data_IF_125163198039
#
_entry.id   IF_125163198039
#
_cell.length_a   1.000
_cell.length_b   1.000
_cell.length_c   1.000
_cell.angle_alpha   90.00
_cell.angle_beta   90.00
_cell.angle_gamma   90.00
#
_symmetry.space_group_name_H-M   'P 1'
#
loop_
_entity.id
_entity.type
_entity.pdbx_description
1 polymer ?
#
# COMPACT_ATOMS: atom_id res chain seq x y z
N UNK A 1 24.16 8.36 -22.33
CA UNK A 1 23.61 9.00 -20.81
C UNK A 1 22.47 8.68 -20.26
N UNK A 2 22.55 7.91 -19.30
CA UNK A 2 21.24 7.02 -18.64
C UNK A 2 20.52 8.58 -18.00
N UNK A 3 19.28 8.90 -18.48
CA UNK A 3 18.58 9.73 -18.15
C UNK A 3 17.96 9.22 -17.23
N UNK A 4 18.55 9.82 -15.42
CA UNK A 4 17.79 9.24 -13.93
C UNK A 4 16.82 10.31 -14.12
N UNK A 5 15.08 9.41 -13.31
CA UNK A 5 14.36 10.51 -12.92
C UNK A 5 14.69 11.55 -11.32
N UNK A 6 14.14 12.49 -11.50
CA UNK A 6 14.52 13.28 -10.45
C UNK A 6 13.21 12.73 -9.29
N UNK A 7 13.38 12.68 -8.26
CA UNK A 7 12.61 12.79 -7.26
C UNK A 7 12.62 13.92 -6.38
N UNK A 8 11.32 13.53 -5.49
CA UNK A 8 11.58 14.74 -4.23
C UNK A 8 10.27 13.59 -3.12
N UNK A 9 10.43 13.44 -2.13
CA UNK A 9 9.94 12.52 -0.78
C UNK A 9 9.00 13.71 0.19
N UNK A 10 8.03 13.21 0.02
CA UNK A 10 6.97 14.27 0.95
C UNK A 10 6.53 13.38 1.81
N UNK A 11 6.49 13.26 3.44
CA UNK A 11 7.10 12.87 4.45
C UNK A 11 8.51 11.64 4.43
N UNK A 12 8.90 11.87 5.69
CA UNK A 12 9.76 10.45 6.23
C UNK A 12 9.81 10.25 7.04
N UNK A 13 8.58 9.71 7.65
CA UNK A 13 8.26 9.18 8.81
C UNK A 13 8.62 7.59 8.46
N UNK A 14 8.39 6.87 9.22
CA UNK A 14 8.11 5.10 8.82
C UNK A 14 8.32 4.46 7.83
N UNK A 15 7.56 4.16 7.08
CA UNK A 15 6.90 4.50 5.64
C UNK A 15 8.26 5.11 4.46
N UNK A 16 7.74 6.47 5.20
CA UNK A 16 9.26 7.35 3.89
C UNK A 16 10.48 7.33 4.64
N UNK A 17 11.12 6.75 5.22
CA UNK A 17 12.29 6.31 5.66
C UNK A 17 12.65 5.03 4.58
N UNK A 18 11.58 3.99 4.48
CA UNK A 18 11.96 2.84 3.39
C UNK A 18 11.55 3.13 2.30
N UNK A 19 11.00 4.01 1.67
CA UNK A 19 10.90 4.99 0.38
C UNK A 19 11.99 5.42 0.24
N UNK A 20 12.59 6.48 1.26
CA UNK A 20 13.97 6.85 1.05
C UNK A 20 15.03 6.15 0.66
N UNK A 21 15.05 5.46 1.37
CA UNK A 21 15.92 3.87 0.96
C UNK A 21 16.17 3.49 -0.42
N UNK A 22 14.50 3.12 -0.86
CA UNK A 22 14.80 2.79 -2.22
C UNK A 22 15.17 3.82 -2.87
N UNK A 23 14.80 4.75 -2.91
CA UNK A 23 15.11 5.66 -3.95
C UNK A 23 16.88 6.35 -4.13
N UNK A 24 17.38 5.88 -2.43
CA UNK A 24 18.63 6.44 -2.19
C UNK A 24 19.18 5.19 -3.27
N UNK A 25 19.00 3.77 -3.39
CA UNK A 25 19.81 2.57 -3.77
C UNK A 25 19.42 2.46 -5.29
N UNK A 26 18.04 3.16 -5.90
CA UNK A 26 18.40 2.97 -7.25
C UNK A 26 19.30 3.70 -8.08
N UNK A 27 19.32 2.77 -9.06
CA UNK A 27 20.40 3.55 -10.47
C UNK A 27 19.34 4.45 -11.50
N UNK A 28 18.58 4.44 -11.16
CA UNK A 28 17.47 5.35 -11.82
C UNK A 28 16.84 6.23 -11.67
N UNK A 29 16.99 6.42 -10.04
CA UNK A 29 16.64 8.00 -9.83
C UNK A 29 17.40 8.96 -9.20
N UNK A 30 17.49 9.89 -8.76
CA UNK A 30 17.67 11.00 -8.40
C UNK A 30 17.13 11.59 -7.03
N UNK A 31 17.21 11.41 -5.37
CA UNK A 31 16.12 12.31 -5.35
C UNK A 31 16.89 13.40 -4.44
N UNK A 32 16.45 14.59 -5.41
CA UNK A 32 16.62 16.10 -4.91
C UNK A 32 16.54 16.60 -3.57
N UNK A 33 15.25 16.23 -2.76
CA UNK A 33 14.71 17.11 -1.36
C UNK A 33 13.38 15.65 -0.90
N UNK A 34 13.92 15.95 0.12
CA UNK A 34 13.04 15.81 1.17
C UNK A 34 12.26 16.72 1.91
N UNK A 35 10.51 16.70 1.82
CA UNK A 35 10.07 17.54 3.46
C UNK A 35 9.00 16.64 3.92
N UNK A 36 9.62 17.34 5.49
CA UNK A 36 8.49 17.16 6.67
C UNK A 36 8.42 18.29 7.69
N UNK A 37 7.49 18.54 8.30
CA UNK A 37 7.10 19.57 9.26
C UNK A 37 8.27 19.06 10.37
N UNK A 38 8.58 17.88 10.42
CA UNK A 38 9.75 17.81 11.71
C UNK A 38 10.91 17.64 10.97
N UNK A 39 11.89 18.98 10.68
CA UNK A 39 12.88 19.32 9.76
C UNK A 39 13.71 18.65 10.16
N UNK A 40 13.72 19.11 11.60
CA UNK A 40 15.35 18.24 12.63
C UNK A 40 15.45 17.05 12.53
N UNK A 41 14.56 16.11 12.46
CA UNK A 41 14.32 14.55 12.24
C UNK A 41 14.40 14.45 10.54
N UNK A 42 14.08 14.73 10.12
CA UNK A 42 13.95 14.95 8.50
C UNK A 42 15.57 15.21 8.09
N UNK A 43 16.54 15.75 8.54
CA UNK A 43 18.23 16.42 8.32
C UNK A 43 19.01 14.85 9.03
N UNK A 44 18.54 14.52 10.26
CA UNK A 44 19.03 13.09 10.64
C UNK A 44 18.75 12.07 10.14
N UNK A 45 17.31 11.69 9.42
CA UNK A 45 17.64 10.78 8.75
C UNK A 45 17.76 10.87 7.16
N UNK A 46 18.42 12.10 6.83
CA UNK A 46 18.72 12.47 5.68
C UNK A 46 20.46 12.17 5.68
N UNK A 47 20.81 12.34 6.87
CA UNK A 47 22.23 12.73 6.65
C UNK A 47 23.41 12.73 5.90
N UNK A 48 24.47 12.66 5.86
CA UNK A 48 25.40 13.28 4.74
C UNK A 48 24.79 13.35 3.41
N UNK A 49 23.89 12.77 3.07
CA UNK A 49 23.36 12.75 1.84
C UNK A 49 23.44 13.60 1.18
N UNK A 50 23.35 14.42 0.16
CA UNK A 50 23.42 15.46 -0.70
C UNK A 50 21.72 15.55 -1.20
N UNK A 51 21.17 15.09 -0.10
CA UNK A 51 19.19 15.80 -0.48
C UNK A 51 19.30 16.58 0.29
N UNK A 52 18.25 17.83 -0.43
CA UNK A 52 17.97 19.38 -0.01
C UNK A 52 16.79 18.53 1.50
N UNK A 53 16.55 19.64 2.28
CA UNK A 53 15.30 19.06 3.32
C UNK A 53 14.70 20.34 3.40
N UNK A 54 13.52 19.97 3.21
CA UNK A 54 12.46 21.63 3.02
C UNK A 54 10.80 21.19 4.17
N UNK A 55 10.44 22.12 4.38
CA UNK A 55 9.21 22.20 5.63
C UNK A 55 8.46 21.48 5.16
N UNK A 56 7.81 22.01 3.44
CA UNK A 56 6.60 21.36 3.02
C UNK A 56 6.65 21.65 1.55
N UNK A 57 5.79 20.75 1.16
CA UNK A 57 5.57 20.30 -0.34
C UNK A 57 5.65 21.72 -1.26
N UNK A 58 5.30 22.84 -0.75
CA UNK A 58 4.83 24.26 -1.53
C UNK A 58 6.49 25.30 -1.59
N UNK A 59 7.23 24.79 -0.27
CA UNK A 59 8.75 25.10 -0.52
C UNK A 59 9.63 24.17 -0.93
N UNK A 60 9.54 22.67 -0.96
CA UNK A 60 9.91 22.03 -2.11
C UNK A 60 9.81 22.11 -3.60
N UNK A 61 8.47 22.61 -4.20
CA UNK A 61 8.25 22.47 -5.49
C UNK A 61 8.69 23.81 -5.97
N UNK A 62 8.92 24.88 -4.91
CA UNK A 62 9.03 26.29 -5.34
C UNK A 62 10.58 26.24 -5.84
N UNK A 63 11.96 25.44 -4.59
CA UNK A 63 13.04 25.60 -5.26
C UNK A 63 13.41 24.48 -5.82
N UNK A 64 12.89 22.82 -5.95
CA UNK A 64 13.34 21.55 -6.88
C UNK A 64 12.18 21.53 -8.01
N UNK A 65 12.83 20.73 -8.78
CA UNK A 65 11.81 20.20 -10.15
C UNK A 65 11.93 18.67 -10.23
N UNK A 66 11.42 18.66 -9.56
CA UNK A 66 11.36 16.86 -9.68
C UNK A 66 10.32 16.40 -10.79
N UNK A 67 10.86 15.60 -11.46
CA UNK A 67 9.90 14.69 -12.27
C UNK A 67 8.84 13.84 -11.56
N UNK A 68 8.99 13.56 -10.64
CA UNK A 68 8.12 12.48 -9.57
C UNK A 68 8.26 12.94 -8.06
N UNK A 69 6.99 13.27 -7.82
CA UNK A 69 6.79 13.56 -6.26
C UNK A 69 6.13 11.67 -5.38
N UNK A 70 6.71 11.26 -4.64
CA UNK A 70 6.65 10.54 -3.87
C UNK A 70 5.99 10.55 -2.20
N UNK A 71 4.83 10.43 -1.93
CA UNK A 71 3.89 10.58 -1.06
C UNK A 71 3.83 9.85 0.09
N UNK A 72 4.56 9.90 1.47
CA UNK A 72 4.47 9.12 2.28
C UNK A 72 4.29 10.28 4.06
N UNK A 73 2.81 10.41 3.50
CA UNK A 73 2.34 11.29 4.86
C UNK A 73 1.03 10.40 5.57
N UNK A 74 0.86 10.98 6.72
CA UNK A 74 -0.57 10.53 7.00
C UNK A 74 -1.91 10.54 6.08
N UNK A 75 -2.58 9.88 5.77
CA UNK A 75 -3.51 9.23 4.61
C UNK A 75 -4.25 10.41 4.65
N UNK A 76 -4.93 11.13 5.72
CA UNK A 76 -5.23 12.07 5.34
C UNK A 76 -5.29 13.81 4.78
N UNK A 77 -3.72 13.70 4.56
CA UNK A 77 -3.28 14.58 3.33
C UNK A 77 -2.98 13.94 1.87
N UNK A 78 -3.24 12.89 1.79
CA UNK A 78 -2.73 12.32 0.22
C UNK A 78 -3.25 13.11 -0.80
N UNK A 79 -5.00 13.00 -0.69
CA UNK A 79 -5.61 13.91 -1.80
C UNK A 79 -5.13 15.29 -2.13
N UNK A 80 -4.49 15.88 -0.88
CA UNK A 80 -4.20 17.70 -1.13
C UNK A 80 -2.61 17.51 -1.64
N UNK A 81 -2.15 16.47 -1.36
CA UNK A 81 -0.89 16.46 -1.70
C UNK A 81 -0.45 15.84 -2.95
N UNK A 82 -1.23 15.07 -3.24
CA UNK A 82 -0.84 14.58 -4.89
C UNK A 82 -1.31 15.72 -5.72
N UNK A 83 -3.02 15.93 -5.49
CA UNK A 83 -3.16 16.98 -6.15
C UNK A 83 -2.08 18.22 -6.73
N UNK A 84 -1.66 19.18 -5.24
CA UNK A 84 -1.02 20.13 -5.82
C UNK A 84 0.64 19.47 -6.59
N UNK A 85 1.34 18.28 -5.95
CA UNK A 85 2.06 17.63 -7.22
C UNK A 85 1.56 17.35 -8.76
N UNK A 86 0.61 16.98 -8.80
CA UNK A 86 0.52 16.95 -9.98
C UNK A 86 0.03 18.14 -10.77
N UNK A 87 -0.63 19.16 -10.04
CA UNK A 87 -0.81 20.40 -10.86
C UNK A 87 0.54 21.13 -11.05
N UNK A 88 1.50 21.05 -10.08
CA UNK A 88 2.75 21.34 -10.08
C UNK A 88 3.37 20.83 -11.21
N UNK A 89 2.73 20.04 -11.96
CA UNK A 89 3.79 19.33 -13.08
C UNK A 89 4.22 17.97 -13.20
N UNK A 90 4.47 17.47 -11.82
CA UNK A 90 5.00 16.41 -11.37
C UNK A 90 3.92 14.98 -11.22
N UNK A 91 4.53 13.77 -11.72
CA UNK A 91 4.05 12.55 -11.49
C UNK A 91 3.99 12.17 -10.20
N UNK A 92 3.21 11.37 -9.70
CA UNK A 92 3.12 10.90 -8.06
C UNK A 92 2.97 9.56 -8.14
N UNK A 93 3.29 9.26 -6.96
CA UNK A 93 3.33 8.04 -6.42
C UNK A 93 2.90 8.15 -5.10
N UNK A 94 2.04 7.47 -4.23
CA UNK A 94 1.25 8.18 -3.24
C UNK A 94 1.60 6.80 -2.72
N UNK A 95 1.61 6.72 -1.29
CA UNK A 95 1.11 5.29 -0.18
C UNK A 95 -0.09 5.03 -0.30
N UNK A 96 -0.36 4.48 0.59
CA UNK A 96 -1.95 3.74 0.50
C UNK A 96 -2.44 4.27 1.89
N UNK A 97 -3.57 4.25 1.85
CA UNK A 97 -5.09 4.01 0.73
C UNK A 97 -4.63 4.95 0.01
N UNK A 98 -5.20 5.65 -0.71
CA UNK A 98 -5.02 6.78 -2.25
C UNK A 98 -5.73 7.40 -1.47
N UNK A 99 -7.03 7.62 -0.59
CA UNK A 99 -7.27 8.74 0.31
C UNK A 99 -8.29 7.86 1.14
N UNK A 100 -8.56 8.72 2.01
CA UNK A 100 -9.74 7.57 2.82
C UNK A 100 -11.34 7.56 2.49
N UNK A 101 -11.76 8.21 1.78
CA UNK A 101 -13.16 8.38 0.71
C UNK A 101 -12.75 8.21 -0.75
N UNK A 102 -13.88 6.67 -1.22
CA UNK A 102 -13.64 7.08 -3.16
C UNK A 102 -13.69 8.40 -3.00
N UNK A 103 -14.49 9.59 -3.34
CA UNK A 103 -14.89 10.84 -3.54
C UNK A 103 -13.91 11.35 -3.64
N UNK A 104 -12.97 11.40 -3.13
CA UNK A 104 -11.48 12.03 -3.27
C UNK A 104 -10.31 11.76 -4.32
N UNK A 105 -10.40 10.58 -4.47
CA UNK A 105 -9.89 9.26 -5.50
C UNK A 105 -10.27 10.68 -6.88
N UNK A 106 -11.39 10.66 -7.48
CA UNK A 106 -12.19 11.33 -8.26
C UNK A 106 -11.33 12.93 -8.77
N UNK A 107 -10.79 13.01 -7.56
CA UNK A 107 -10.24 14.80 -8.07
C UNK A 107 -8.79 14.38 -7.55
N UNK A 108 -8.38 13.68 -7.30
CA UNK A 108 -6.47 12.95 -7.62
C UNK A 108 -6.58 12.23 -9.22
N UNK A 109 -7.85 11.72 -9.77
CA UNK A 109 -7.49 11.28 -11.28
C UNK A 109 -7.82 12.28 -11.98
N UNK A 110 -8.40 13.14 -11.80
CA UNK A 110 -8.97 14.43 -12.63
C UNK A 110 -7.88 15.25 -12.62
N UNK A 111 -7.14 15.28 -11.20
CA UNK A 111 -6.16 16.63 -11.58
C UNK A 111 -5.01 15.63 -12.08
N UNK A 112 -4.86 14.38 -12.59
CA UNK A 112 -3.61 13.76 -13.23
C UNK A 112 -4.03 13.82 -14.60
N UNK A 113 -5.22 13.51 -14.93
CA UNK A 113 -5.65 13.39 -16.42
C UNK A 113 -5.10 14.73 -17.03
N UNK A 114 -5.92 15.91 -16.19
CA UNK A 114 -6.27 17.83 -16.14
C UNK A 114 -4.37 18.13 -16.48
N UNK A 115 -3.81 17.73 -16.16
CA UNK A 115 -1.82 17.80 -15.89
C UNK A 115 -0.99 16.79 -16.92
N UNK A 116 -2.26 15.55 -17.29
CA UNK A 116 -1.23 14.71 -18.40
C UNK A 116 -0.22 14.03 -17.63
N UNK A 117 -0.35 13.70 -16.33
CA UNK A 117 0.78 13.22 -15.24
C UNK A 117 -0.02 11.95 -15.07
N UNK A 118 1.36 10.64 -14.33
CA UNK A 118 0.99 9.29 -14.38
C UNK A 118 0.66 9.58 -12.80
N UNK A 119 -0.36 8.92 -12.18
CA UNK A 119 -0.56 8.52 -10.54
C UNK A 119 -0.71 7.27 -10.67
N UNK A 120 0.40 6.94 -9.24
CA UNK A 120 -0.65 5.27 -9.06
C UNK A 120 -0.16 5.39 -6.98
N UNK A 121 -0.86 4.22 -6.83
CA UNK A 121 -1.26 4.22 -5.51
C UNK A 121 0.15 3.09 -5.22
N UNK A 122 1.11 3.50 -3.90
CA UNK A 122 2.22 2.28 -3.75
C UNK A 122 1.20 1.11 -2.86
N UNK A 123 0.31 0.22 -3.47
CA UNK A 123 -0.09 -0.90 -2.91
C UNK A 123 0.74 -2.39 -3.16
N UNK A 124 1.77 -2.16 -1.96
CA UNK A 124 2.91 -3.06 -2.26
C UNK A 124 2.69 -4.45 -2.04
N UNK A 125 1.43 -4.77 -1.61
CA UNK A 125 1.33 -6.10 -1.76
C UNK A 125 1.10 -6.59 -2.67
N UNK A 126 1.15 -6.23 -4.05
CA UNK A 126 0.74 -6.54 -5.98
C UNK A 126 1.93 -6.79 -5.51
N UNK A 127 3.54 -6.34 -5.25
CA UNK A 127 4.78 -6.77 -5.70
C UNK A 127 5.72 -7.19 -4.88
N UNK A 128 4.72 -8.31 -3.70
CA UNK A 128 5.41 -8.83 -2.66
C UNK A 128 5.78 -10.11 -2.97
N UNK A 129 6.26 -11.08 -3.62
CA UNK A 129 6.50 -12.21 -4.38
C UNK A 129 5.86 -14.06 -4.03
N UNK A 130 5.51 -13.23 -2.33
CA UNK A 130 4.63 -14.52 -1.85
C UNK A 130 3.06 -13.83 -2.81
N UNK A 131 2.21 -13.08 -2.78
CA UNK A 131 1.17 -12.74 -3.36
C UNK A 131 1.36 -12.86 -4.87
N UNK A 132 2.38 -12.29 -5.55
CA UNK A 132 2.41 -12.74 -7.04
C UNK A 132 2.69 -14.14 -7.41
N UNK A 133 3.34 -14.67 -6.67
CA UNK A 133 3.00 -16.27 -6.40
C UNK A 133 1.96 -16.82 -6.41
N UNK A 134 0.99 -16.58 -5.34
CA UNK A 134 -0.63 -16.67 -5.37
C UNK A 134 -1.46 -16.55 -6.96
N UNK A 135 -1.14 -15.09 -7.40
CA UNK A 135 -1.69 -14.49 -8.12
C UNK A 135 -1.39 -15.65 -9.94
N UNK A 136 -0.21 -15.95 -9.70
CA UNK A 136 0.39 -17.02 -10.96
C UNK A 136 -0.30 -18.17 -10.92
N UNK A 137 -0.27 -18.98 -9.69
CA UNK A 137 -1.13 -20.38 -9.15
C UNK A 137 -2.48 -20.26 -9.87
N UNK A 138 -3.18 -19.19 -9.32
CA UNK A 138 -4.73 -18.62 -9.61
C UNK A 138 -4.62 -18.43 -11.49
N UNK A 139 -3.87 -17.58 -11.83
CA UNK A 139 -4.33 -17.83 -13.34
C UNK A 139 -3.57 -18.95 -14.14
N UNK A 140 -2.96 -19.78 -13.84
CA UNK A 140 -2.75 -20.73 -14.46
C UNK A 140 -3.43 -21.56 -14.79
N UNK A 141 -4.37 -21.99 -13.19
CA UNK A 141 -4.89 -23.11 -13.19
C UNK A 141 -4.31 -24.52 -13.03
N UNK A 142 -2.89 -24.64 -12.84
CA UNK A 142 -2.27 -25.85 -12.27
C UNK A 142 -2.83 -26.15 -11.56
N UNK A 143 -3.69 -25.72 -10.18
CA UNK A 143 -4.42 -26.25 -9.11
C UNK A 143 -6.28 -26.66 -9.54
N UNK A 144 -5.86 -26.32 -10.56
CA UNK A 144 -7.86 -26.11 -10.91
C UNK A 144 -8.68 -25.07 -10.31
N UNK A 145 -10.04 -25.03 -9.53
CA UNK A 145 -10.53 -24.05 -9.59
C UNK A 145 -9.97 -23.11 -8.36
N UNK A 146 -9.66 -22.21 -7.69
CA UNK A 146 -10.34 -21.62 -6.14
C UNK A 146 -11.42 -21.67 -6.14
N UNK A 147 -11.06 -22.34 -4.43
CA UNK A 147 -12.50 -22.66 -3.89
C UNK A 147 -12.39 -21.91 -2.69
N UNK A 148 -11.47 -21.65 -1.82
CA UNK A 148 -11.26 -20.92 -1.00
C UNK A 148 -10.16 -19.56 -0.99
N UNK A 149 -9.80 -18.03 -0.53
CA UNK A 149 -9.22 -17.71 -0.27
C UNK A 149 -9.55 -16.83 1.06
N UNK A 150 -8.92 -17.01 2.49
CA UNK A 150 -8.37 -16.39 3.60
C UNK A 150 -7.54 -15.83 3.56
N UNK A 151 -7.61 -14.89 3.82
CA UNK A 151 -6.50 -13.56 4.29
C UNK A 151 -6.55 -13.12 5.57
N UNK A 152 -5.20 -13.29 6.62
CA UNK A 152 -5.44 -12.13 7.70
C UNK A 152 -4.70 -11.33 7.91
N UNK A 153 -4.65 -10.35 8.43
CA UNK A 153 -3.61 -9.52 8.98
C UNK A 153 -3.91 -8.56 9.86
N UNK A 154 -3.32 -9.04 10.98
CA UNK A 154 -3.42 -8.67 12.85
C UNK A 154 -2.26 -8.00 13.53
N UNK A 155 -2.71 -6.87 14.04
CA UNK A 155 -1.14 -6.87 14.63
C UNK A 155 -1.93 -6.00 16.87
N UNK A 156 -0.96 -5.42 16.85
CA UNK A 156 -1.33 -4.47 18.41
C UNK A 156 -1.50 -3.10 17.21
N UNK A 157 -2.79 -2.47 18.24
CA UNK A 157 -3.04 -0.76 17.77
C UNK A 157 -1.70 0.12 17.70
N UNK A 158 -1.05 0.80 16.93
CA UNK A 158 -0.37 1.61 16.04
C UNK A 158 -0.22 2.47 17.15
N UNK A 159 0.23 2.63 18.51
CA UNK A 159 0.66 3.54 19.28
C UNK A 159 1.81 4.66 18.95
N UNK A 160 2.92 4.33 18.06
CA UNK A 160 3.74 4.63 17.32
C UNK A 160 3.55 5.93 16.36
N UNK A 161 2.52 5.66 16.07
CA UNK A 161 1.83 7.42 15.26
C UNK A 161 2.28 8.62 15.43
N UNK A 162 3.00 9.32 14.80
CA UNK A 162 3.21 10.52 14.86
C UNK A 162 1.81 11.53 15.21
N UNK A 163 1.53 12.03 16.80
CA UNK A 163 0.16 12.38 16.86
C UNK A 163 -1.06 12.20 16.98
N UNK A 164 -0.70 10.50 17.40
CA UNK A 164 -1.22 9.37 17.53
C UNK A 164 -2.44 9.31 16.27
N UNK A 165 -2.14 9.82 14.85
CA UNK A 165 -3.47 9.61 14.02
C UNK A 165 -3.59 8.62 13.44
N UNK A 166 -2.94 7.78 13.37
CA UNK A 166 -3.29 6.33 12.89
C UNK A 166 -4.76 5.89 14.18
N UNK A 167 -4.91 6.58 15.43
CA UNK A 167 -5.61 5.72 16.00
C UNK A 167 -7.29 6.87 15.85
N UNK A 168 -7.05 8.18 14.97
CA UNK A 168 -7.71 9.24 14.62
C UNK A 168 -8.83 8.33 13.63
N UNK A 169 -9.74 7.91 13.35
CA UNK A 169 -10.37 6.86 12.50
C UNK A 169 -11.09 8.37 11.43
N UNK A 170 -10.78 9.33 11.70
CA UNK A 170 -11.22 10.84 10.61
C UNK A 170 -9.92 10.65 9.98
N UNK A 171 -8.36 10.63 10.40
CA UNK A 171 -7.46 10.52 9.76
C UNK A 171 -6.87 9.26 9.07
N UNK A 172 -7.48 8.21 9.61
CA UNK A 172 -6.86 6.85 9.02
C UNK A 172 -7.73 6.29 8.36
N UNK A 173 -9.03 6.14 8.75
CA UNK A 173 -9.82 5.40 8.22
C UNK A 173 -9.79 4.01 9.16
N UNK A 174 -9.05 4.17 10.33
CA UNK A 174 -9.35 2.91 10.71
C UNK A 174 -8.58 1.58 9.99
N UNK A 175 -8.84 0.88 10.95
CA UNK A 175 -8.66 -0.51 10.49
C UNK A 175 -9.30 -0.58 8.65
N UNK A 176 -10.41 -0.94 8.30
CA UNK A 176 -10.83 -1.08 7.19
C UNK A 176 -10.19 -0.58 6.27
N UNK A 177 -9.79 1.02 6.50
CA UNK A 177 -8.90 2.01 5.00
C UNK A 177 -7.35 1.94 5.37
N UNK A 178 -6.82 1.63 6.43
CA UNK A 178 -5.63 1.38 6.43
C UNK A 178 -5.15 0.16 6.44
N UNK A 179 -5.47 -0.90 7.33
CA UNK A 179 -4.99 -2.28 7.40
C UNK A 179 -5.65 -3.05 6.15
N UNK A 180 -6.95 -3.38 6.56
CA UNK A 180 -7.77 -4.04 5.33
C UNK A 180 -7.63 -4.37 4.21
N UNK A 181 -7.58 -2.66 3.71
CA UNK A 181 -6.95 -2.31 1.93
C UNK A 181 -5.90 -3.42 1.22
N UNK A 182 -5.22 -3.77 2.15
CA UNK A 182 -4.01 -4.52 1.36
C UNK A 182 -4.47 -5.79 0.99
N UNK A 183 -5.63 -6.39 1.74
CA UNK A 183 -5.81 -7.42 1.09
C UNK A 183 -7.04 -8.11 0.17
N UNK A 184 -8.25 -6.40 0.88
CA UNK A 184 -8.91 -6.25 -0.35
C UNK A 184 -9.06 -6.29 -1.91
N UNK A 185 -7.56 -5.01 -1.43
CA UNK A 185 -7.32 -4.40 -2.72
C UNK A 185 -6.86 -5.85 -3.78
N UNK A 186 -5.58 -6.62 -2.91
CA UNK A 186 -4.67 -7.44 -3.69
C UNK A 186 -6.05 -9.03 -4.02
N UNK A 187 -7.22 -9.27 -3.99
CA UNK A 187 -7.78 -9.77 -3.72
C UNK A 187 -8.89 -9.52 -4.72
N UNK A 188 -9.44 -8.26 -5.02
CA UNK A 188 -10.24 -7.64 -5.99
C UNK A 188 -9.36 -7.44 -7.47
N UNK A 189 -7.85 -7.03 -6.93
CA UNK A 189 -6.59 -7.02 -8.59
C UNK A 189 -6.51 -8.83 -8.98
N UNK A 190 -6.84 -9.51 -8.02
CA UNK A 190 -6.66 -10.99 -8.69
C UNK A 190 -7.92 -11.66 -9.25
N UNK A 191 -9.35 -11.26 -8.62
CA UNK A 191 -10.28 -11.71 -8.68
C UNK A 191 -11.28 -10.89 -9.23
N UNK A 192 -11.42 -9.24 -9.01
CA UNK A 192 -12.25 -8.77 -10.24
C UNK A 192 -13.17 -8.41 -8.84
N UNK A 193 -14.43 -7.53 -9.13
CA UNK A 193 -15.24 -7.33 -8.43
C UNK A 193 -16.04 -8.54 -7.92
N UNK A 194 -16.02 -8.65 -6.64
CA UNK A 194 -17.12 -9.51 -5.98
C UNK A 194 -18.89 -9.69 -6.01
N UNK A 195 -19.21 -11.07 -6.52
CA UNK A 195 -20.76 -10.89 -6.37
C UNK A 195 -21.53 -10.83 -5.52
N UNK A 196 -20.95 -10.78 -4.09
CA UNK A 196 -21.29 -9.95 -2.69
C UNK A 196 -20.32 -9.99 -1.85
N UNK A 197 -20.71 -8.93 -1.22
CA UNK A 197 -19.72 -8.82 0.09
C UNK A 197 -20.49 -8.04 1.52
N UNK A 198 -20.36 -9.05 1.76
CA UNK A 198 -20.81 -8.87 3.67
C UNK A 198 -19.40 -8.20 4.66
N UNK A 199 -19.71 -7.84 5.58
CA UNK A 199 -18.67 -7.72 6.75
C UNK A 199 -19.53 -7.64 8.54
N UNK A 200 -18.71 -7.88 9.39
CA UNK A 200 -18.77 -7.35 11.01
C UNK A 200 -17.83 -6.72 11.04
N UNK A 201 -18.25 -5.52 11.18
CA UNK A 201 -16.94 -4.80 11.75
C UNK A 201 -16.92 -4.12 13.35
N UNK A 202 -15.89 -4.15 14.23
CA UNK A 202 -15.90 -3.86 15.40
C UNK A 202 -15.17 -2.80 15.82
N UNK A 203 -15.94 -1.51 15.91
CA UNK A 203 -15.68 0.08 15.63
C UNK A 203 -14.79 0.67 16.77
N UNK A 204 -13.75 0.63 16.72
CA UNK A 204 -12.98 1.32 17.97
C UNK A 204 -12.89 1.46 19.29
N UNK A 205 -13.55 -0.11 19.65
CA UNK A 205 -14.32 0.04 20.72
C UNK A 205 -13.04 -0.38 21.95
N UNK A 206 -13.00 0.26 23.06
CA UNK A 206 -11.96 -0.45 23.56
C UNK A 206 -10.62 -0.11 23.06
N UNK A 207 -10.34 0.27 22.50
CA UNK A 207 -8.96 0.46 21.40
C UNK A 207 -8.76 -0.67 20.21
N UNK A 208 -9.57 -1.41 20.62
CA UNK A 208 -9.72 -2.70 19.59
C UNK A 208 -10.16 -2.23 18.25
N UNK A 209 -9.76 -2.62 16.92
CA UNK A 209 -10.54 -1.87 16.05
C UNK A 209 -10.79 -3.24 14.97
N UNK A 210 -11.64 -3.90 14.67
CA UNK A 210 -11.76 -4.99 13.33
C UNK A 210 -12.47 -5.30 12.36
N UNK A 211 -12.32 -5.75 11.09
CA UNK A 211 -12.94 -5.56 10.09
C UNK A 211 -12.93 -7.24 9.81
N UNK A 212 -13.50 -7.86 9.37
CA UNK A 212 -13.81 -9.69 9.25
C UNK A 212 -15.05 -9.25 8.14
N UNK A 213 -14.31 -9.74 7.03
CA UNK A 213 -15.31 -9.38 5.24
C UNK A 213 -15.75 -11.03 4.68
N UNK A 214 -16.48 -10.97 4.08
CA UNK A 214 -16.71 -12.42 3.13
C UNK A 214 -17.22 -12.08 1.76
N UNK A 215 -16.70 -12.10 0.56
CA UNK A 215 -16.74 -12.09 -0.59
C UNK A 215 -16.96 -13.04 -1.21
N UNK A 216 -17.96 -12.93 -2.35
CA UNK A 216 -18.04 -14.04 -3.15
C UNK A 216 -17.72 -13.79 -4.76
N UNK A 217 -17.23 -14.62 -5.01
CA UNK A 217 -16.82 -14.97 -6.94
C UNK A 217 -17.55 -16.23 -7.76
N UNK A 218 -19.16 -16.42 -7.84
CA UNK A 218 -19.13 -17.59 -7.76
C UNK A 218 -19.52 -18.45 -7.34
N UNK A 219 -18.74 -19.57 -7.53
CA UNK A 219 -18.20 -20.60 -5.89
C UNK A 219 -17.69 -20.51 -5.51
N UNK A 220 -16.42 -19.66 -5.32
CA UNK A 220 -15.29 -19.16 -4.83
C UNK A 220 -16.04 -18.19 -3.52
N UNK A 221 -15.48 -18.78 -2.42
CA UNK A 221 -15.48 -17.67 -1.48
C UNK A 221 -13.99 -16.87 -0.98
N UNK A 222 -13.92 -16.36 -0.10
CA UNK A 222 -13.13 -15.27 0.33
C UNK A 222 -13.63 -14.59 1.38
N UNK A 223 -12.38 -14.63 2.44
CA UNK A 223 -12.83 -14.12 3.98
C UNK A 223 -11.34 -13.22 3.75
N UNK A 224 -11.39 -12.11 4.41
CA UNK A 224 -10.65 -10.99 5.10
C UNK A 224 -10.34 -10.52 6.34
N UNK A 225 -9.55 -10.97 7.23
CA UNK A 225 -9.31 -10.47 8.75
C UNK A 225 -8.37 -9.37 8.52
N UNK A 226 -8.54 -7.98 9.06
CA UNK A 226 -7.91 -6.68 9.09
C UNK A 226 -8.31 -6.69 10.77
N UNK A 227 -7.50 -6.36 12.12
CA UNK A 227 -7.29 -6.00 13.00
C UNK A 227 -6.59 -5.42 14.03
N UNK A 228 -6.66 -4.64 14.61
CA UNK A 228 -5.87 -4.04 15.68
C UNK A 228 -6.30 -4.13 16.80
N UNK A 229 -5.54 -5.16 17.64
CA UNK A 229 -6.02 -5.29 19.19
C UNK A 229 -5.16 -4.23 20.40
N UNK A 230 -5.78 -4.34 21.34
CA UNK A 230 -5.08 -3.24 22.08
C UNK A 230 -4.60 -4.33 23.40
N UNK A 231 -3.40 -5.21 22.68
CA UNK A 231 -2.85 -5.95 23.55
C UNK A 231 -0.99 -6.33 22.84
N UNK A 232 -0.68 -6.64 23.16
CA UNK A 232 1.05 -6.65 22.44
C UNK A 232 0.80 -8.76 22.15
N UNK A 233 0.32 -7.99 20.96
CA UNK A 233 0.36 -9.10 19.66
C UNK A 233 1.33 -8.52 18.37
N UNK A 234 2.23 -9.40 18.26
CA UNK A 234 3.36 -9.58 17.01
C UNK A 234 2.19 -8.89 16.05
N UNK A 235 2.95 -8.43 14.90
CA UNK A 235 2.06 -8.13 13.65
C UNK A 235 2.08 -9.33 12.75
N UNK A 236 0.94 -9.78 12.04
CA UNK A 236 1.03 -11.10 11.31
C UNK A 236 -0.04 -10.46 9.79
N UNK A 237 0.67 -11.54 8.78
CA UNK A 237 -0.33 -11.31 7.31
C UNK A 237 0.26 -12.53 7.33
N UNK A 238 -1.16 -13.60 6.65
CA UNK A 238 -1.10 -14.33 6.33
C UNK A 238 -2.52 -14.90 5.02
N UNK A 239 -2.17 -16.04 4.53
CA UNK A 239 -3.08 -16.19 3.73
C UNK A 239 -3.19 -17.64 3.87
N UNK A 240 -4.39 -18.43 3.15
CA UNK A 240 -4.44 -19.94 3.02
C UNK A 240 -5.51 -19.89 1.24
N UNK A 241 -4.99 -20.27 0.49
CA UNK A 241 -5.99 -20.07 -0.56
C UNK A 241 -6.08 -21.99 -0.95
N UNK A 242 -7.16 -22.24 -1.55
CA UNK A 242 -7.74 -23.83 -1.42
C UNK A 242 -8.47 -23.97 -2.70
N UNK A 243 -7.53 -24.72 -3.63
CA UNK A 243 -8.00 -24.92 -4.62
C UNK A 243 -8.78 -26.48 -5.16
N UNK A 244 -9.08 -27.56 -6.06
CA UNK A 244 -9.57 -28.30 -6.34
C UNK A 244 -8.80 -29.22 -6.02
N UNK A 245 -7.43 -29.30 -6.78
CA UNK A 245 -6.11 -30.17 -6.49
C UNK A 245 -5.32 -30.01 -5.81
N UNK A 246 -5.58 -29.05 -4.19
CA UNK A 246 -4.13 -28.51 -3.74
C UNK A 246 -4.79 -27.24 -2.85
N UNK A 247 -3.11 -26.54 -3.07
CA UNK A 247 -3.38 -25.57 -2.19
C UNK A 247 -1.70 -24.65 -2.05
N UNK A 248 -2.32 -23.27 -1.97
CA UNK A 248 -1.27 -22.23 -1.25
C UNK A 248 -1.56 -21.62 0.16
N UNK A 249 -0.09 -21.56 0.71
CA UNK A 249 -0.15 -21.10 1.98
C UNK A 249 0.79 -20.24 2.05
N UNK A 250 0.72 -18.67 3.26
CA UNK A 250 1.71 -18.02 3.78
C UNK A 250 1.18 -17.67 5.05
N UNK A 251 2.29 -18.03 5.70
CA UNK A 251 2.17 -18.18 7.64
C UNK A 251 4.00 -17.81 7.90
N UNK A 252 4.08 -17.77 9.09
CA UNK A 252 5.38 -17.41 9.68
C UNK A 252 6.20 -18.89 9.62
N UNK A 253 6.06 -19.71 8.95
CA UNK A 253 6.49 -20.70 8.05
C UNK A 253 7.43 -20.59 6.79
N UNK A 254 6.63 -19.39 5.82
CA UNK A 254 6.94 -18.94 4.64
C UNK A 254 5.86 -19.23 3.84
N UNK A 255 6.23 -19.34 2.65
CA UNK A 255 5.63 -19.84 1.15
C UNK A 255 5.37 -21.49 1.72
N UNK A 256 4.05 -22.42 1.05
CA UNK A 256 3.67 -23.24 0.83
C UNK A 256 3.25 -23.64 -0.49
N UNK A 257 3.19 -24.73 -1.31
CA UNK A 257 2.50 -25.07 -2.33
C UNK A 257 3.05 -26.26 -1.90
N UNK A 258 1.10 -27.13 -1.67
CA UNK A 258 0.90 -28.64 -1.01
C UNK A 258 1.77 -29.73 -0.10
N UNK A 259 2.58 -28.72 0.40
CA UNK A 259 3.21 -29.23 1.77
C UNK A 259 4.49 -29.12 1.45
N UNK A 260 4.92 -28.31 -0.04
CA UNK A 260 6.32 -27.94 0.25
C UNK A 260 6.44 -26.43 0.51
N UNK A 261 7.91 -26.50 1.04
CA UNK A 261 8.04 -24.86 1.47
C UNK A 261 8.95 -24.09 -0.37
N UNK A 262 8.20 -23.21 -0.94
CA UNK A 262 8.68 -22.73 -1.89
C UNK A 262 9.62 -21.70 -1.66
N UNK A 263 10.80 -21.32 -1.65
CA UNK A 263 11.96 -20.97 -1.92
C UNK A 263 12.16 -19.68 -2.40
N UNK A 264 11.63 -18.37 -2.28
CA UNK A 264 11.48 -17.14 -2.33
C UNK A 264 13.06 -16.67 -2.53
N UNK A 265 13.60 -16.33 -4.18
CA UNK A 265 14.81 -16.02 -3.87
C UNK A 265 14.98 -14.76 -2.65
N UNK A 266 16.13 -14.99 -2.02
CA UNK A 266 16.83 -13.97 -0.87
C UNK A 266 17.18 -12.25 -1.70
N UNK A 267 16.37 -11.79 -1.67
CA UNK A 267 17.19 -10.34 -1.97
C UNK A 267 16.79 -9.62 -0.49
N UNK A 268 18.00 -9.38 0.19
CA UNK A 268 18.07 -8.36 1.25
C UNK A 268 17.01 -7.68 2.15
N UNK A 269 17.06 -8.10 3.29
CA UNK A 269 16.34 -8.12 4.82
C UNK A 269 16.66 -6.52 5.08
N UNK A 270 15.79 -5.29 5.18
CA UNK A 270 16.02 -4.74 5.99
C UNK A 270 15.61 -4.44 7.26
N UNK A 271 15.57 -4.15 8.09
CA UNK A 271 15.72 -4.93 9.59
C UNK A 271 14.83 -3.94 10.45
N UNK A 272 14.70 -2.58 9.86
CA UNK A 272 14.38 -1.24 10.02
C UNK A 272 13.30 -0.44 10.15
N UNK A 273 12.34 -1.41 9.99
CA UNK A 273 10.40 -1.04 10.12
C UNK A 273 9.63 -2.14 11.11
N UNK A 274 9.24 -1.75 12.13
CA UNK A 274 8.20 -2.51 13.02
C UNK A 274 7.01 -3.25 12.14
N UNK A 275 7.09 -2.87 10.96
CA UNK A 275 6.05 -3.95 9.90
C UNK A 275 7.35 -5.29 9.63
N UNK A 276 7.29 -5.89 10.83
CA UNK A 276 8.23 -7.55 10.85
C UNK A 276 7.79 -8.38 9.52
N UNK A 277 7.33 -7.65 8.26
CA UNK A 277 7.23 -8.32 7.03
C UNK A 277 8.87 -8.45 6.30
N UNK A 278 9.60 -9.68 6.34
CA UNK A 278 10.63 -10.19 5.54
C UNK A 278 10.13 -9.64 3.73
N UNK A 279 10.25 -8.67 3.84
CA UNK A 279 10.22 -8.54 2.23
C UNK A 279 11.16 -8.29 1.32
N UNK A 280 11.33 -8.98 0.47
CA UNK A 280 11.76 -9.17 -0.96
C UNK A 280 12.46 -7.70 -1.63
N UNK A 281 11.97 -6.61 -0.80
CA UNK A 281 12.40 -5.21 -1.18
C UNK A 281 11.29 -4.79 -1.99
N UNK A 282 10.10 -5.11 -1.93
CA UNK A 282 9.06 -5.57 -2.76
C UNK A 282 9.06 -3.64 -3.04
N UNK A 283 9.12 -2.80 -2.02
CA UNK A 283 8.77 -1.34 -1.55
C UNK A 283 9.80 -0.71 -3.17
N UNK A 284 11.04 -1.24 -3.30
CA UNK A 284 11.58 -1.12 -4.27
C UNK A 284 11.34 -1.02 -5.34
N UNK A 285 10.81 -2.45 -5.85
CA UNK A 285 9.96 -3.00 -7.02
C UNK A 285 8.80 -2.41 -7.36
N UNK A 286 7.89 -1.43 -6.31
CA UNK A 286 6.88 -0.61 -6.51
C UNK A 286 7.40 0.56 -7.23
N UNK A 287 8.45 1.20 -6.72
CA UNK A 287 8.60 2.51 -7.12
C UNK A 287 9.48 2.50 -8.24
N UNK A 288 10.44 1.46 -8.70
CA UNK A 288 11.35 0.87 -9.62
C UNK A 288 10.12 1.08 -11.12
N UNK A 289 8.89 0.12 -10.91
CA UNK A 289 8.07 0.04 -11.81
C UNK A 289 7.46 1.25 -11.95
N UNK A 290 6.74 2.24 -11.06
CA UNK A 290 6.63 3.64 -11.46
C UNK A 290 7.36 4.47 -11.91
N UNK A 291 8.51 4.49 -11.57
CA UNK A 291 9.72 5.24 -12.36
C UNK A 291 10.01 4.63 -13.99
N UNK A 292 9.42 3.55 -14.35
CA UNK A 292 9.91 2.87 -15.37
C UNK A 292 8.69 3.18 -16.48
N UNK A 293 7.33 2.90 -15.78
CA UNK A 293 5.91 4.06 -16.26
C UNK A 293 6.60 5.37 -16.63
N UNK A 294 6.79 6.25 -16.28
CA UNK A 294 7.31 7.36 -15.99
C UNK A 294 8.66 7.33 -17.53
N UNK A 295 9.23 6.93 -17.67
CA UNK A 295 10.51 7.13 -18.39
C UNK A 295 9.88 7.15 -20.01
N UNK A 296 8.96 5.78 -19.68
CA UNK A 296 8.35 5.18 -20.88
C UNK A 296 6.80 5.50 -21.35
N UNK A 297 6.61 6.44 -20.61
CA UNK A 297 5.06 7.60 -20.79
C UNK A 297 4.16 6.46 -20.94
N UNK A 298 4.04 5.43 -20.07
CA UNK A 298 2.87 4.06 -20.19
C UNK A 298 2.27 4.14 -18.87
N UNK A 299 0.65 4.19 -18.81
CA UNK A 299 -0.09 3.76 -17.53
C UNK A 299 0.52 2.50 -16.60
N UNK A 300 0.57 2.61 -15.34
CA UNK A 300 1.12 2.20 -14.37
C UNK A 300 0.10 0.78 -14.44
N UNK A 301 -0.08 -0.29 -15.12
CA UNK A 301 -1.38 -1.00 -15.31
C UNK A 301 -1.63 -1.94 -14.31
N UNK A 302 -0.30 -2.48 -13.66
CA UNK A 302 -0.41 -2.52 -12.01
C UNK A 302 -0.97 -2.48 -11.24
N UNK A 303 -1.57 -1.07 -10.95
CA UNK A 303 -1.86 -0.31 -9.96
C UNK A 303 -2.52 0.64 -10.82
N UNK A 304 -3.74 0.62 -11.24
CA UNK A 304 -4.38 1.74 -12.08
C UNK A 304 -4.82 3.08 -11.19
N UNK A 305 -4.94 3.91 -11.20
CA UNK A 305 -5.87 4.93 -9.90
C UNK A 305 -7.10 4.74 -9.77
N UNK A 306 -7.95 3.65 -10.90
CA UNK A 306 -9.03 3.35 -11.08
C UNK A 306 -9.35 2.64 -9.99
N UNK A 307 -8.46 1.27 -10.28
CA UNK A 307 -7.91 0.20 -9.75
C UNK A 307 -8.52 0.21 -7.91
N UNK A 308 -7.40 1.07 -7.85
CA UNK A 308 -6.99 1.77 -6.47
C UNK A 308 -8.68 2.78 -6.15
N UNK A 309 -9.56 3.53 -6.60
CA UNK A 309 -10.66 3.91 -5.87
C UNK A 309 -11.51 2.95 -5.65
N UNK A 310 -11.79 1.60 -6.97
CA UNK A 310 -12.66 0.69 -6.67
C UNK A 310 -12.45 -0.09 -4.93
N UNK A 311 -11.22 -0.35 -5.20
CA UNK A 311 -10.81 -1.03 -3.78
C UNK A 311 -11.43 -0.01 -2.53
N UNK A 312 -11.09 1.12 -2.64
CA UNK A 312 -11.59 2.04 -1.28
C UNK A 312 -13.41 2.15 -1.70
N UNK A 313 -14.42 1.64 -2.36
CA UNK A 313 -15.26 1.52 -2.85
C UNK A 313 -16.34 0.38 -2.34
N UNK A 314 -15.17 -1.10 -2.23
CA UNK A 314 -15.60 -2.06 -2.16
C UNK A 314 -15.54 -1.99 -0.31
N UNK A 315 -14.46 -1.34 -0.13
CA UNK A 315 -14.39 -1.18 1.46
C UNK A 315 -15.39 0.27 2.15
N UNK A 316 -16.08 0.75 1.42
CA UNK A 316 -16.86 1.54 1.88
C UNK A 316 -18.05 0.68 1.84
N UNK A 317 -18.40 -0.01 0.93
CA UNK A 317 -19.78 -1.22 0.74
C UNK A 317 -19.92 -1.90 1.85
N UNK A 318 -18.68 -2.60 2.14
CA UNK A 318 -18.18 -3.15 3.39
C UNK A 318 -18.78 -3.06 4.66
N UNK A 319 -18.59 -1.42 4.99
CA UNK A 319 -18.63 -0.76 6.37
C UNK A 319 -19.98 -0.50 6.07
N UNK A 320 -20.91 -0.22 5.23
CA UNK A 320 -22.31 0.17 4.63
C UNK A 320 -23.29 -0.84 5.06
N UNK A 321 -22.85 -1.82 4.50
CA UNK A 321 -23.45 -3.34 5.08
C UNK A 321 -23.37 -4.18 6.35
N UNK A 322 -22.30 -3.49 6.89
CA UNK A 322 -21.44 -4.28 7.96
C UNK A 322 -22.75 -4.27 9.13
N UNK A 323 -22.51 -5.71 9.69
CA UNK A 323 -23.09 -5.75 11.19
C UNK A 323 -22.27 -5.40 11.90
N UNK A 324 -21.94 -4.10 12.88
CA UNK A 324 -21.62 -3.39 13.59
C UNK A 324 -21.73 -3.47 15.03
N UNK A 325 -20.75 -4.16 15.41
CA UNK A 325 -21.06 -5.01 16.82
C UNK A 325 -20.07 -4.15 18.05
N UNK A 326 -20.34 -3.92 19.73
CA UNK A 326 -19.38 -3.54 20.08
C UNK A 326 -20.06 -2.28 20.99
#
# INVERSE_FOLDING_TARGET
MIFMIKTALIGIGGMGSVHFSAHMESPNMEILAVADVRVDMAKEKVGDNPVKVYHDIDELLKNEKPDVVDICTPSYLHAQLSIKALEAGCHVICEKPMTIKSSDCDRIIAAAEKNGKLFMTAHVVRFMKPYMFLKDVINSGDLGKLLRLDMKRTGSIPLWSWEDWMRDITKSGGVPIDLSIHDIDYVRSVLGEPDTADSVYYKMHGNNDYLLSTLTYGETVVTTEGAWYNCDLPFSASFIAVFENGYVKLDDNGLCKNGEIIELDKTDTHEDTEINIKSDNAYANEIEYFVDCVKNNKKPEMVLPESSKASIELVERLLKNAKVIG
#
